data_IF_172760720525
#
_entry.id   IF_172760720525
#
_cell.length_a   1.000
_cell.length_b   1.000
_cell.length_c   1.000
_cell.angle_alpha   90.00
_cell.angle_beta   90.00
_cell.angle_gamma   90.00
#
_symmetry.space_group_name_H-M   'P 1'
#
loop_
_entity.id
_entity.type
_entity.pdbx_description
1 polymer ?
#
# COMPACT_ATOMS: atom_id res chain seq x y z
N UNK A 1 -11.41 9.53 5.68
CA UNK A 1 -10.50 9.75 5.56
C UNK A 1 -10.11 8.09 5.35
N UNK A 2 -8.93 7.61 5.35
CA UNK A 2 -8.09 7.03 4.83
C UNK A 2 -6.89 6.95 5.76
N UNK A 3 -5.92 6.55 6.48
CA UNK A 3 -4.82 6.29 7.01
C UNK A 3 -4.36 5.58 7.65
N UNK A 4 -4.03 6.00 8.45
CA UNK A 4 -3.28 4.46 9.63
C UNK A 4 -2.00 5.53 10.22
N UNK A 5 -1.17 4.68 10.82
CA UNK A 5 0.03 5.33 11.77
C UNK A 5 0.48 4.74 12.67
N UNK A 6 0.04 4.19 13.37
CA UNK A 6 0.19 3.42 14.49
C UNK A 6 0.88 1.75 14.62
N UNK A 7 1.40 1.28 14.86
CA UNK A 7 2.40 -0.07 15.06
C UNK A 7 3.50 -0.58 15.51
N UNK A 8 3.19 -1.48 15.86
CA UNK A 8 4.94 -2.03 16.06
C UNK A 8 6.72 -1.28 15.48
N UNK A 9 6.02 -1.53 14.57
CA UNK A 9 7.48 -1.14 13.50
C UNK A 9 7.67 -0.18 13.06
N UNK A 10 8.89 0.29 13.59
CA UNK A 10 9.67 1.49 13.36
C UNK A 10 9.39 2.42 12.13
N UNK A 11 9.16 3.65 11.95
CA UNK A 11 8.63 4.06 10.80
C UNK A 11 7.12 3.72 10.50
N UNK A 12 5.93 3.60 11.35
CA UNK A 12 4.80 3.36 10.75
C UNK A 12 3.90 4.13 10.13
N UNK A 13 4.41 5.32 11.44
CA UNK A 13 3.95 7.17 11.65
C UNK A 13 4.15 7.93 10.38
N UNK A 14 5.62 7.51 9.47
CA UNK A 14 5.79 8.15 8.69
C UNK A 14 4.82 7.32 7.26
N UNK A 15 4.30 6.02 7.04
CA UNK A 15 4.44 5.26 6.18
C UNK A 15 2.85 5.15 6.15
N UNK A 16 2.13 5.69 6.53
CA UNK A 16 0.70 5.98 6.57
C UNK A 16 -0.07 4.39 6.60
N UNK A 17 0.18 3.53 7.50
CA UNK A 17 -0.53 2.00 7.84
C UNK A 17 0.23 1.87 9.37
N UNK A 18 -0.96 0.66 9.34
CA UNK A 18 -1.14 0.25 11.01
C UNK A 18 -1.22 -1.46 10.52
N UNK A 19 0.27 -2.26 11.14
CA UNK A 19 0.05 -2.94 10.71
C UNK A 19 -0.29 -3.93 12.03
N UNK A 20 -0.75 -5.31 11.52
CA UNK A 20 -1.14 -6.25 12.48
C UNK A 20 -2.42 -5.90 13.21
N UNK A 21 -3.37 -7.01 13.06
CA UNK A 21 -4.97 -7.34 13.66
C UNK A 21 -5.24 -6.51 14.80
N UNK A 22 -4.09 -6.40 16.15
CA UNK A 22 -4.63 -5.98 17.12
C UNK A 22 -4.42 -4.54 16.71
N UNK A 23 -3.62 -4.44 15.86
CA UNK A 23 -3.37 -2.74 15.80
C UNK A 23 -4.45 -1.79 15.06
N UNK A 24 -4.70 -2.61 14.36
CA UNK A 24 -6.29 -1.92 13.28
C UNK A 24 -7.76 -2.24 13.97
N UNK A 25 -7.20 -2.88 15.09
CA UNK A 25 -8.74 -3.40 15.77
C UNK A 25 -8.52 -1.77 16.91
N UNK A 26 -7.23 -1.60 17.66
CA UNK A 26 -7.18 -0.67 18.25
C UNK A 26 -7.70 0.53 17.66
N UNK A 27 -7.23 1.09 16.37
CA UNK A 27 -7.22 1.87 15.46
C UNK A 27 -8.83 2.33 15.27
N UNK A 28 -9.26 1.37 14.91
CA UNK A 28 -10.93 0.95 14.62
C UNK A 28 -11.60 1.44 15.89
N UNK A 29 -11.27 0.94 17.39
CA UNK A 29 -11.76 1.71 18.50
C UNK A 29 -11.73 3.15 19.20
N UNK A 30 -10.17 3.51 18.04
CA UNK A 30 -9.96 5.05 18.84
C UNK A 30 -10.66 5.82 18.05
N UNK A 31 -11.13 5.29 17.19
CA UNK A 31 -12.09 5.95 15.71
C UNK A 31 -13.32 6.77 16.33
N UNK A 32 -14.12 5.78 17.20
CA UNK A 32 -15.21 6.03 17.63
C UNK A 32 -15.60 7.38 18.24
N UNK A 33 -15.05 7.74 18.53
CA UNK A 33 -15.29 9.49 18.83
C UNK A 33 -14.97 10.58 17.51
N UNK A 34 -14.94 10.30 16.81
CA UNK A 34 -14.65 10.98 16.03
C UNK A 34 -16.19 10.91 14.99
N UNK A 35 -17.06 12.27 14.28
CA UNK A 35 -18.11 11.91 13.59
C UNK A 35 -17.43 12.21 12.66
N UNK A 36 -16.88 11.41 11.69
CA UNK A 36 -16.90 11.12 10.01
C UNK A 36 -16.13 9.52 9.85
N UNK A 37 -16.19 9.34 8.83
CA UNK A 37 -15.88 8.19 8.47
C UNK A 37 -14.61 7.89 8.68
N UNK A 38 -13.83 6.68 9.00
CA UNK A 38 -12.57 6.56 8.83
C UNK A 38 -12.11 4.97 8.52
N UNK A 39 -11.20 5.18 7.85
CA UNK A 39 -10.55 3.53 7.69
C UNK A 39 -8.79 4.18 8.10
N UNK A 40 -8.53 2.21 8.21
CA UNK A 40 -6.81 2.07 8.33
C UNK A 40 -6.57 1.02 7.04
N UNK A 41 -5.42 1.52 7.03
CA UNK A 41 -4.60 0.70 5.76
C UNK A 41 -3.68 -0.32 6.49
N UNK A 42 -3.71 -1.74 6.32
CA UNK A 42 -3.13 -2.46 6.97
C UNK A 42 -1.13 -2.40 6.13
N UNK A 43 -0.40 -3.18 6.54
CA UNK A 43 1.00 -3.66 5.86
C UNK A 43 0.69 -3.95 4.62
N UNK A 44 1.15 -3.60 3.53
CA UNK A 44 1.03 -4.43 2.39
C UNK A 44 2.39 -5.34 2.05
N UNK A 45 3.46 -4.87 2.65
CA UNK A 45 4.87 -5.69 2.34
C UNK A 45 4.19 -6.91 3.13
N UNK A 46 4.02 -8.32 2.54
CA UNK A 46 4.43 -9.35 2.96
C UNK A 46 4.82 -10.45 2.21
N UNK A 47 5.63 -11.53 2.53
CA UNK A 47 6.49 -12.40 2.20
C UNK A 47 4.99 -13.68 2.17
N UNK A 48 3.69 -13.63 2.52
CA UNK A 48 3.09 -14.54 2.28
C UNK A 48 1.24 -14.00 2.63
N UNK A 49 0.37 -14.59 2.06
CA UNK A 49 -1.01 -14.09 1.61
C UNK A 49 -1.34 -14.00 3.35
N UNK A 50 -1.02 -14.82 4.38
CA UNK A 50 -1.63 -14.66 5.39
C UNK A 50 -1.68 -13.80 6.41
N UNK A 51 -0.59 -13.22 6.09
CA UNK A 51 -0.60 -11.81 7.07
C UNK A 51 -1.45 -10.91 6.33
N UNK A 52 -1.14 -10.97 5.35
CA UNK A 52 -2.59 -9.94 4.52
C UNK A 52 -3.64 -10.29 4.68
N UNK A 53 -4.39 -11.17 5.09
CA UNK A 53 -5.61 -11.93 5.00
C UNK A 53 -5.99 -11.17 6.44
N UNK A 54 -5.38 -11.76 7.24
CA UNK A 54 -5.14 -11.62 8.98
C UNK A 54 -5.81 -10.09 9.35
N UNK A 55 -4.84 -8.91 8.49
CA UNK A 55 -5.21 -7.80 8.48
C UNK A 55 -6.44 -6.81 8.26
N UNK A 56 -6.90 -7.46 6.80
CA UNK A 56 -8.04 -7.57 6.23
C UNK A 56 -8.90 -7.87 7.04
N UNK A 57 -9.12 -9.15 7.51
CA UNK A 57 -10.08 -9.53 8.27
C UNK A 57 -10.18 -8.85 9.93
N UNK A 58 -8.91 -7.94 10.35
CA UNK A 58 -9.34 -7.59 11.10
C UNK A 58 -10.22 -6.12 11.27
N UNK A 59 -10.45 -5.83 10.01
CA UNK A 59 -10.98 -4.67 9.29
C UNK A 59 -10.19 -3.08 8.91
N UNK A 60 -9.04 -3.87 8.36
CA UNK A 60 -7.90 -3.52 7.07
C UNK A 60 -9.00 -3.10 5.99
N UNK A 61 -9.59 -1.35 5.56
CA UNK A 61 -10.10 -1.20 4.24
C UNK A 61 -8.88 -0.92 3.41
N UNK A 62 -7.69 -0.81 3.32
CA UNK A 62 -6.51 -1.05 2.42
C UNK A 62 -5.51 -1.74 2.90
N UNK A 63 -4.45 -1.81 2.01
CA UNK A 63 -2.83 -2.40 2.33
C UNK A 63 -1.76 -1.39 1.84
N UNK A 64 -0.94 -1.22 2.50
CA UNK A 64 -0.06 -0.14 2.12
C UNK A 64 1.30 -0.61 1.43
N UNK A 65 1.87 -0.49 0.50
CA UNK A 65 3.24 -1.04 0.30
C UNK A 65 4.38 0.57 0.58
N UNK A 66 5.32 0.32 0.86
CA UNK A 66 6.22 1.05 1.12
C UNK A 66 8.37 0.45 1.05
N UNK A 67 9.03 1.27 0.45
CA UNK A 67 10.10 0.69 0.64
C UNK A 67 10.97 0.75 1.41
N UNK A 68 10.50 1.05 2.58
CA UNK A 68 11.01 0.97 4.06
C UNK A 68 11.13 -0.87 4.65
N UNK A 69 10.21 -1.16 3.87
CA UNK A 69 9.98 -2.79 4.30
C UNK A 69 10.39 -3.93 3.10
N UNK A 70 10.45 -3.13 2.16
CA UNK A 70 11.04 -4.02 0.98
C UNK A 70 9.72 -4.66 0.06
N UNK A 71 9.86 -3.28 -1.00
CA UNK A 71 8.63 -3.65 -1.73
C UNK A 71 9.42 -4.08 -3.17
N UNK A 72 9.47 -5.72 -3.12
CA UNK A 72 9.66 -6.54 -4.03
C UNK A 72 8.70 -6.79 -5.05
N UNK A 73 8.91 -7.32 -6.11
CA UNK A 73 7.99 -7.30 -7.13
C UNK A 73 7.44 -8.61 -6.57
N UNK A 74 7.58 -9.63 -5.57
CA UNK A 74 7.01 -10.78 -5.20
C UNK A 74 6.13 -10.11 -4.22
N UNK A 75 6.39 -9.19 -2.88
CA UNK A 75 5.59 -8.28 -1.85
C UNK A 75 4.39 -7.80 -3.27
N UNK A 76 4.47 -7.14 -4.01
CA UNK A 76 3.74 -5.88 -4.65
C UNK A 76 2.63 -7.27 -5.53
N UNK A 77 2.65 -8.45 -6.39
CA UNK A 77 1.94 -9.27 -6.56
C UNK A 77 1.24 -10.00 -5.73
N UNK A 78 1.75 -10.65 -4.03
CA UNK A 78 1.19 -10.84 -3.27
C UNK A 78 0.22 -10.12 -3.14
N UNK A 79 0.46 -8.72 -2.25
CA UNK A 79 -0.50 -7.55 -1.68
C UNK A 79 -1.95 -7.45 -3.02
N UNK A 80 -1.25 -7.45 -4.34
CA UNK A 80 -2.29 -6.75 -5.26
C UNK A 80 -3.44 -8.20 -5.32
N UNK A 81 -2.64 -9.63 -5.22
CA UNK A 81 -3.76 -10.89 -5.63
C UNK A 81 -4.71 -10.82 -4.11
N UNK A 82 -3.88 -10.42 -3.02
CA UNK A 82 -4.61 -10.41 -2.00
C UNK A 82 -5.81 -9.24 -1.81
N UNK A 83 -5.75 -8.33 -2.29
CA UNK A 83 -6.30 -7.34 -2.49
C UNK A 83 -7.65 -7.11 -3.51
N UNK A 84 -7.41 -8.01 -4.87
CA UNK A 84 -8.58 -8.19 -5.25
C UNK A 84 -9.33 -9.52 -4.94
N UNK A 85 -8.83 -9.97 -4.08
CA UNK A 85 -9.59 -11.16 -3.69
C UNK A 85 -10.92 -10.94 -2.82
N UNK A 86 -10.52 -9.73 -2.05
CA UNK A 86 -11.03 -9.28 -1.04
C UNK A 86 -11.61 -7.71 -1.08
N UNK A 87 -11.53 -7.49 -2.52
CA UNK A 87 -11.80 -5.89 -3.71
C UNK A 87 -11.69 -4.99 -1.87
N UNK A 88 -10.52 -4.56 -1.83
CA UNK A 88 -9.98 -3.78 -1.31
C UNK A 88 -9.01 -2.94 -1.85
N UNK A 89 -8.64 -1.58 -1.75
CA UNK A 89 -7.92 -0.39 -2.29
C UNK A 89 -6.00 -1.10 -1.74
N UNK A 90 -5.57 -1.21 -2.81
CA UNK A 90 -3.94 -0.92 -2.75
C UNK A 90 -3.66 0.49 -2.82
N UNK A 91 -2.14 0.72 -1.98
CA UNK A 91 -1.90 1.91 -1.88
C UNK A 91 0.04 1.85 -2.04
N UNK A 92 0.96 2.93 -2.53
CA UNK A 92 2.57 2.31 -2.91
C UNK A 92 2.88 3.50 -2.94
N UNK A 93 3.74 3.45 -1.87
CA UNK A 93 4.85 4.74 -2.04
C UNK A 93 5.88 4.75 -3.10
N UNK A 94 6.50 5.49 -3.75
CA UNK A 94 6.72 5.30 -5.62
C UNK A 94 8.21 6.52 -5.20
N UNK A 95 8.79 6.46 -3.83
CA UNK A 95 9.79 7.62 -4.35
C UNK A 95 11.05 6.77 -4.65
N UNK A 96 11.36 5.55 -4.26
CA UNK A 96 12.35 5.29 -4.66
C UNK A 96 11.93 3.31 -5.36
N UNK A 97 10.64 3.50 -5.77
CA UNK A 97 10.65 2.98 -7.03
C UNK A 97 11.30 1.21 -7.16
N UNK A 98 11.09 0.57 -5.60
CA UNK A 98 11.13 -0.60 -5.05
C UNK A 98 12.99 -0.71 -5.12
N UNK A 99 13.57 -1.65 -3.67
CA UNK A 99 14.93 -1.62 -3.79
C UNK A 99 16.07 -2.33 -4.75
N UNK A 100 15.28 -2.28 -5.89
CA UNK A 100 15.58 -3.46 -6.90
C UNK A 100 16.03 -1.97 -8.08
N UNK A 101 15.69 -1.14 -7.99
CA UNK A 101 16.17 -0.53 -8.72
C UNK A 101 15.07 0.36 -10.11
N UNK A 102 14.39 -0.38 -10.81
CA UNK A 102 13.54 0.12 -11.96
C UNK A 102 12.08 -0.20 -11.72
N UNK A 103 11.51 1.03 -12.49
CA UNK A 103 10.15 1.42 -12.45
C UNK A 103 9.24 0.00 -13.38
N UNK A 104 10.17 0.06 -14.41
CA UNK A 104 10.23 -1.26 -14.79
C UNK A 104 9.08 -2.26 -14.11
N UNK A 105 10.16 -3.14 -13.28
CA UNK A 105 9.77 -3.80 -12.82
C UNK A 105 8.79 -3.48 -11.66
N UNK A 106 8.63 -2.42 -11.25
CA UNK A 106 7.37 -2.62 -10.44
C UNK A 106 6.07 -2.40 -11.27
N UNK A 107 6.20 -1.54 -12.70
CA UNK A 107 5.20 -2.07 -13.61
C UNK A 107 4.84 -3.28 -13.49
N UNK A 108 5.85 -4.48 -14.43
CA UNK A 108 5.55 -5.61 -14.57
C UNK A 108 4.58 -5.98 -13.23
N UNK A 109 4.89 -5.98 -12.32
CA UNK A 109 4.86 -6.34 -10.89
C UNK A 109 3.10 -6.38 -10.40
N UNK A 110 2.83 -4.60 -10.88
CA UNK A 110 1.17 -4.53 -10.92
C UNK A 110 0.30 -5.18 -12.02
N UNK A 111 1.26 -5.55 -13.10
CA UNK A 111 0.55 -6.48 -13.79
C UNK A 111 -0.83 -5.78 -14.42
N UNK A 112 -1.45 -4.29 -14.52
CA UNK A 112 -2.40 -3.99 -14.81
C UNK A 112 -3.58 -3.51 -13.87
N UNK A 113 -3.64 -4.09 -12.65
CA UNK A 113 -4.10 -4.03 -11.45
C UNK A 113 -4.35 -2.68 -11.14
N UNK A 114 -5.32 -2.57 -10.08
CA UNK A 114 -5.53 -1.40 -9.60
C UNK A 114 -4.51 -0.96 -8.46
N UNK A 115 -4.13 0.25 -8.34
CA UNK A 115 -2.80 0.13 -7.70
C UNK A 115 -3.11 2.13 -7.02
N UNK A 116 -3.61 2.71 -5.91
CA UNK A 116 -3.28 4.56 -5.59
C UNK A 116 -1.29 4.44 -5.70
N UNK A 117 -0.57 5.22 -6.43
CA UNK A 117 0.48 5.61 -6.20
C UNK A 117 0.29 7.02 -5.25
N UNK A 118 0.91 7.34 -4.22
CA UNK A 118 1.59 8.63 -3.85
C UNK A 118 2.70 8.93 -4.72
N UNK A 119 2.77 10.00 -4.61
CA UNK A 119 3.48 10.93 -4.93
C UNK A 119 4.36 10.62 -6.74
N UNK A 120 3.57 10.25 -7.12
CA UNK A 120 4.17 9.98 -8.57
C UNK A 120 5.25 11.04 -9.67
N UNK A 121 4.73 12.17 -8.95
CA UNK A 121 5.12 13.65 -9.41
C UNK A 121 6.65 13.84 -9.33
N UNK A 122 7.39 13.37 -7.87
CA UNK A 122 8.47 13.77 -7.48
C UNK A 122 8.91 12.41 -7.66
N UNK A 123 8.81 11.21 -7.73
CA UNK A 123 9.18 10.17 -7.89
C UNK A 123 10.68 9.84 -8.09
N UNK A 124 12.02 9.06 -7.89
CA UNK A 124 13.26 8.55 -9.02
C UNK A 124 13.68 9.65 -9.28
N UNK A 125 13.77 10.73 -8.84
CA UNK A 125 15.01 11.63 -9.37
C UNK A 125 14.59 12.47 -10.33
N UNK A 126 13.66 12.51 -10.84
CA UNK A 126 13.32 13.05 -12.52
C UNK A 126 12.75 12.54 -13.78
N UNK A 127 12.70 11.32 -12.75
CA UNK A 127 11.66 10.28 -14.16
C UNK A 127 10.64 9.85 -13.40
N UNK A 128 9.45 11.22 -14.01
CA UNK A 128 8.39 11.09 -13.44
C UNK A 128 7.46 9.99 -14.32
N UNK A 129 7.14 8.95 -12.89
CA UNK A 129 6.22 7.96 -13.42
C UNK A 129 5.06 8.17 -13.76
N UNK A 130 4.35 9.17 -13.83
CA UNK A 130 3.13 9.69 -14.26
C UNK A 130 3.18 9.73 -16.38
N UNK A 131 4.66 10.26 -16.50
CA UNK A 131 4.79 9.79 -18.18
C UNK A 131 4.71 8.43 -18.51
N UNK A 132 5.13 7.22 -17.33
CA UNK A 132 5.04 5.88 -18.00
C UNK A 132 3.98 5.38 -17.77
N UNK A 133 3.26 5.69 -16.17
CA UNK A 133 2.08 5.19 -16.34
C UNK A 133 0.87 5.73 -16.98
N UNK A 134 0.79 7.23 -17.45
CA UNK A 134 -0.55 7.05 -18.45
C UNK A 134 -0.77 6.36 -18.91
N UNK A 135 -2.22 5.87 -19.15
CA UNK A 135 -2.34 5.16 -20.60
C UNK A 135 -2.38 5.92 -22.16
N UNK A 136 -1.57 5.26 -22.95
CA UNK A 136 -1.73 5.96 -24.29
C UNK A 136 -3.15 6.42 -24.93
N UNK A 137 -3.46 7.57 -24.96
CA UNK A 137 -4.65 7.75 -25.37
C UNK A 137 -4.74 7.12 -26.65
N UNK A 138 -5.18 6.74 -27.16
CA UNK A 138 -5.55 6.21 -28.57
C UNK A 138 -5.65 7.67 -29.18
N UNK A 139 -5.05 7.83 -30.27
CA UNK A 139 -5.43 8.66 -31.43
C UNK A 139 -6.36 8.54 -32.12
#
# INVERSE_FOLDING_TARGET
MLGGGTGPAHGTLATTCTPGPWHIQRMIQASDAFPMNLGFAGKGNSSLPEGLKEQIMAGACALKLHEDWGTTPGAIDNCLSMADKFDIQVMIHTDTLNESGFVENTLKAINKRIIHAFHTEGAGGGLSLIHISEPTRPN
#
